data_IF_808913401422
#
_entry.id   IF_808913401422
#
_cell.length_a   1.000
_cell.length_b   1.000
_cell.length_c   1.000
_cell.angle_alpha   90.00
_cell.angle_beta   90.00
_cell.angle_gamma   90.00
#
_symmetry.space_group_name_H-M   'P 1'
#
loop_
_entity.id
_entity.type
_entity.pdbx_description
1 polymer ?
#
# COMPACT_ATOMS: atom_id res chain seq x y z
N UNK A 1 1.66 -3.27 -15.79
CA UNK A 1 1.14 -1.78 -16.50
C UNK A 1 1.97 -1.69 -17.71
N UNK A 2 0.66 -1.17 -19.10
CA UNK A 2 1.52 -1.24 -20.22
C UNK A 2 1.95 0.52 -19.85
N UNK A 3 2.85 0.37 -20.95
CA UNK A 3 3.68 1.68 -20.86
C UNK A 3 3.49 3.17 -21.00
N UNK A 4 2.28 2.47 -22.13
CA UNK A 4 1.12 3.80 -23.22
C UNK A 4 0.53 4.01 -21.88
N UNK A 5 -0.76 3.20 -21.01
CA UNK A 5 -1.37 3.16 -19.60
C UNK A 5 -0.56 4.44 -18.77
N UNK A 6 1.03 3.96 -18.39
CA UNK A 6 1.57 4.47 -17.33
C UNK A 6 2.30 6.11 -17.84
N UNK A 7 2.48 6.10 -19.22
CA UNK A 7 2.38 7.55 -19.73
C UNK A 7 1.32 8.41 -19.40
N UNK A 8 -0.20 7.93 -20.01
CA UNK A 8 -1.25 9.09 -20.06
C UNK A 8 -1.69 9.08 -18.16
N UNK A 9 -1.49 8.22 -17.05
CA UNK A 9 -1.81 8.93 -15.93
C UNK A 9 -0.29 9.09 -15.54
N UNK A 10 0.89 9.57 -15.55
CA UNK A 10 1.91 9.85 -15.23
C UNK A 10 1.67 11.51 -15.35
N UNK A 11 0.96 11.69 -17.21
CA UNK A 11 0.69 13.22 -17.37
C UNK A 11 -0.39 14.10 -16.79
N UNK A 12 -1.19 13.18 -15.94
CA UNK A 12 -2.23 13.85 -15.46
C UNK A 12 -1.51 13.81 -14.10
N UNK A 13 -1.19 13.07 -13.59
CA UNK A 13 -0.49 13.39 -11.98
C UNK A 13 0.47 14.33 -12.36
N UNK A 14 1.49 14.69 -13.26
CA UNK A 14 2.39 15.86 -13.67
C UNK A 14 1.70 17.19 -13.34
N UNK A 15 0.31 16.93 -14.11
CA UNK A 15 -0.15 18.38 -13.95
C UNK A 15 -0.84 18.62 -12.47
N UNK A 16 -1.19 18.01 -11.97
CA UNK A 16 -2.09 17.58 -10.87
C UNK A 16 -0.98 18.35 -9.54
N UNK A 17 0.55 18.00 -9.88
CA UNK A 17 1.51 18.59 -9.41
C UNK A 17 2.21 19.84 -9.60
N UNK A 18 2.00 20.52 -10.70
CA UNK A 18 2.11 21.64 -11.30
C UNK A 18 1.75 22.98 -10.31
N UNK A 19 1.09 22.56 -9.53
CA UNK A 19 0.62 23.94 -9.32
C UNK A 19 0.47 23.93 -7.38
N UNK A 20 1.33 22.53 -7.23
CA UNK A 20 1.66 22.38 -5.79
C UNK A 20 2.90 22.35 -5.26
N UNK A 21 3.75 22.08 -5.90
CA UNK A 21 5.49 22.07 -5.76
C UNK A 21 5.74 22.88 -6.52
N UNK A 22 6.97 23.82 -6.10
CA UNK A 22 7.93 24.74 -6.93
C UNK A 22 8.94 24.06 -8.24
N UNK A 23 9.39 24.62 -8.77
CA UNK A 23 9.86 24.10 -10.20
C UNK A 23 10.88 23.61 -9.60
N UNK A 24 11.48 22.54 -9.90
CA UNK A 24 12.76 21.77 -9.44
C UNK A 24 12.84 20.92 -8.06
N UNK A 25 11.68 21.23 -7.47
CA UNK A 25 11.12 20.97 -6.62
C UNK A 25 12.04 19.01 -6.06
N UNK A 26 12.92 18.73 -5.51
CA UNK A 26 13.60 17.60 -5.48
C UNK A 26 13.56 16.77 -3.70
N UNK A 27 13.02 17.32 -2.97
CA UNK A 27 13.09 16.95 -1.62
C UNK A 27 12.52 15.89 -1.74
N UNK A 28 12.29 15.10 -0.67
CA UNK A 28 11.87 13.81 -0.64
C UNK A 28 10.71 13.59 0.67
N UNK A 29 9.67 13.09 1.06
CA UNK A 29 9.05 12.59 2.30
C UNK A 29 7.97 11.41 2.27
N UNK A 30 7.67 10.78 3.56
CA UNK A 30 7.04 10.05 3.73
C UNK A 30 5.47 10.59 3.20
N UNK A 31 5.03 11.34 3.30
CA UNK A 31 3.54 12.33 2.81
C UNK A 31 3.91 13.66 1.32
N UNK A 32 5.22 12.84 0.98
CA UNK A 32 5.44 14.35 0.34
C UNK A 32 6.55 13.48 -1.16
N UNK A 33 5.56 13.70 -2.13
CA UNK A 33 6.30 13.26 -3.58
C UNK A 33 5.07 12.29 -4.55
N UNK A 34 5.58 11.92 -5.42
CA UNK A 34 5.16 11.02 -6.26
C UNK A 34 6.71 9.88 -6.09
N UNK A 35 5.70 8.75 -5.28
CA UNK A 35 6.17 7.47 -4.46
C UNK A 35 6.05 6.37 -6.15
N UNK A 36 7.20 5.41 -6.53
CA UNK A 36 6.98 4.15 -6.72
C UNK A 36 7.17 2.85 -5.50
N UNK A 37 6.09 2.59 -5.36
CA UNK A 37 5.60 1.52 -4.89
C UNK A 37 5.04 0.42 -4.78
N UNK A 38 4.61 -0.26 -4.59
CA UNK A 38 3.74 -1.85 -4.48
C UNK A 38 4.10 -2.67 -3.47
N UNK A 39 4.20 -4.05 -4.26
CA UNK A 39 4.64 -4.78 -3.13
C UNK A 39 6.03 -4.83 -3.34
N UNK A 40 6.88 -4.91 -4.10
CA UNK A 40 7.76 -4.40 -4.48
C UNK A 40 8.50 -4.02 -6.02
N UNK A 41 8.93 -3.12 -6.19
CA UNK A 41 9.46 -2.28 -7.38
C UNK A 41 10.40 -2.92 -8.47
N UNK A 42 11.28 -3.55 -7.28
CA UNK A 42 12.62 -3.48 -7.85
C UNK A 42 12.50 -5.24 -8.79
N UNK A 43 11.03 -6.19 -8.24
CA UNK A 43 10.84 -7.16 -9.40
C UNK A 43 11.44 -6.89 -10.37
N UNK A 44 10.52 -5.92 -11.36
CA UNK A 44 10.06 -5.39 -12.45
C UNK A 44 11.33 -4.59 -12.90
N UNK A 45 12.50 -4.75 -12.85
CA UNK A 45 13.34 -3.27 -13.02
C UNK A 45 13.39 -2.35 -14.50
N UNK A 46 12.86 -3.43 -15.16
CA UNK A 46 12.85 -2.55 -16.41
C UNK A 46 11.77 -1.81 -16.42
N UNK A 47 10.50 -1.96 -16.16
CA UNK A 47 9.48 -0.83 -15.81
C UNK A 47 10.03 -0.09 -14.67
N UNK A 48 10.61 -0.27 -13.57
CA UNK A 48 11.15 1.06 -12.51
C UNK A 48 11.68 1.75 -13.37
N UNK A 49 12.37 1.47 -14.27
CA UNK A 49 13.73 2.44 -14.64
C UNK A 49 12.53 3.05 -15.98
N UNK A 50 11.96 2.72 -16.88
CA UNK A 50 10.76 3.36 -17.78
C UNK A 50 10.03 4.30 -16.73
N UNK A 51 9.40 3.68 -16.22
CA UNK A 51 8.61 5.28 -15.07
C UNK A 51 9.02 5.99 -14.58
N UNK A 52 11.11 5.87 -14.30
CA UNK A 52 11.54 6.94 -13.65
C UNK A 52 12.38 8.10 -14.90
N UNK A 53 12.07 7.17 -15.94
CA UNK A 53 13.18 7.99 -17.08
C UNK A 53 11.51 8.80 -17.34
N UNK A 54 10.14 8.56 -17.41
CA UNK A 54 9.16 9.24 -17.83
C UNK A 54 8.44 10.30 -16.88
N UNK A 55 8.71 9.83 -16.00
CA UNK A 55 8.26 11.08 -14.43
C UNK A 55 9.46 12.20 -14.89
N UNK A 56 10.50 11.95 -15.30
CA UNK A 56 11.65 12.89 -15.31
C UNK A 56 11.66 13.45 -16.40
N UNK A 57 11.07 13.04 -17.47
CA UNK A 57 10.82 13.97 -18.92
C UNK A 57 9.60 14.67 -18.99
N UNK A 58 8.97 14.25 -17.98
CA UNK A 58 7.10 15.25 -17.60
C UNK A 58 7.93 16.16 -16.31
N UNK A 59 8.89 16.42 -16.02
CA UNK A 59 9.30 16.87 -14.93
C UNK A 59 8.93 16.75 -13.49
N UNK A 60 8.32 15.47 -13.30
CA UNK A 60 7.48 14.87 -12.20
C UNK A 60 8.78 15.89 -10.48
N UNK A 61 8.09 16.81 -9.86
CA UNK A 61 8.92 16.93 -8.89
C UNK A 61 8.95 15.88 -7.49
N UNK A 62 9.37 15.74 -6.85
CA UNK A 62 9.93 14.89 -5.06
C UNK A 62 9.58 13.42 -5.94
N UNK A 63 10.05 12.87 -7.32
CA UNK A 63 10.00 11.27 -7.48
C UNK A 63 11.00 10.51 -6.37
N UNK A 64 10.22 9.27 -5.53
CA UNK A 64 11.15 8.30 -5.39
C UNK A 64 10.74 7.32 -5.29
N UNK A 65 11.33 6.28 -5.07
CA UNK A 65 11.51 4.48 -4.89
C UNK A 65 11.34 3.82 -3.32
N UNK A 66 10.23 3.22 -3.09
CA UNK A 66 9.60 2.52 -2.20
C UNK A 66 10.45 0.66 -2.31
N UNK A 67 10.79 0.36 -1.22
CA UNK A 67 11.80 -1.07 -1.26
C UNK A 67 11.99 -1.62 -0.04
N UNK A 68 12.04 -2.88 -0.48
CA UNK A 68 12.30 -4.16 0.87
C UNK A 68 14.08 -4.70 0.65
N UNK A 69 14.17 -4.02 -0.08
CA UNK A 69 16.16 -4.39 -0.60
C UNK A 69 16.12 -5.65 -0.92
N UNK A 70 15.64 -6.42 -1.31
CA UNK A 70 15.99 -7.98 -1.31
C UNK A 70 16.61 -7.91 -2.92
N UNK A 71 16.75 -6.92 -3.60
CA UNK A 71 17.76 -6.93 -5.06
C UNK A 71 19.13 -6.68 -4.43
N UNK A 72 19.57 -5.68 -3.10
CA UNK A 72 20.80 -5.32 -2.87
C UNK A 72 21.73 -6.87 -2.50
N UNK A 73 22.00 -7.79 -3.10
CA UNK A 73 22.52 -9.20 -2.65
C UNK A 73 23.78 -8.67 -2.70
N UNK A 74 24.75 -7.97 -3.59
CA UNK A 74 26.54 -7.47 -3.22
C UNK A 74 26.25 -5.97 -3.39
N UNK A 75 27.65 -5.51 -2.52
CA UNK A 75 27.79 -4.17 -2.91
C UNK A 75 27.49 -3.71 -4.24
N UNK A 76 28.03 -4.38 -5.45
CA UNK A 76 28.28 -3.61 -6.84
C UNK A 76 26.19 -3.82 -6.95
N UNK A 77 26.01 -4.62 -7.32
CA UNK A 77 23.98 -4.83 -7.53
C UNK A 77 23.72 -3.79 -6.72
N UNK A 78 23.50 -3.30 -5.55
CA UNK A 78 23.11 -2.76 -4.57
C UNK A 78 23.58 -0.89 -5.40
N UNK A 79 24.91 -0.63 -5.80
CA UNK A 79 24.63 0.40 -6.25
C UNK A 79 24.76 0.42 -7.58
N UNK A 80 25.12 -0.42 -8.43
CA UNK A 80 24.54 -0.25 -10.30
C UNK A 80 23.09 -0.13 -9.89
N UNK A 81 22.21 -0.55 -9.26
CA UNK A 81 20.86 -0.42 -9.81
C UNK A 81 20.33 0.84 -8.99
N UNK A 82 20.90 1.67 -8.15
CA UNK A 82 20.90 2.97 -7.44
C UNK A 82 21.19 3.80 -8.37
N UNK A 83 22.43 3.72 -8.77
CA UNK A 83 23.20 4.54 -9.89
C UNK A 83 21.93 4.49 -10.94
N UNK A 84 21.07 3.47 -11.64
CA UNK A 84 21.05 3.83 -12.51
C UNK A 84 19.91 4.18 -12.64
N UNK A 85 18.97 4.52 -11.34
CA UNK A 85 17.82 4.80 -11.35
C UNK A 85 18.06 6.76 -11.00
N UNK A 86 19.17 7.23 -10.03
CA UNK A 86 19.60 8.46 -10.16
C UNK A 86 19.89 9.03 -11.20
N UNK A 87 20.57 8.32 -12.41
CA UNK A 87 20.73 8.69 -13.77
C UNK A 87 19.51 8.97 -14.44
N UNK A 88 18.80 8.41 -14.38
CA UNK A 88 17.44 8.43 -14.86
C UNK A 88 16.34 9.51 -14.18
N UNK A 89 16.66 9.79 -13.27
CA UNK A 89 16.10 11.23 -12.96
C UNK A 89 15.32 10.70 -11.29
N UNK A 90 15.70 9.63 -11.11
CA UNK A 90 14.71 9.51 -9.40
C UNK A 90 15.80 10.83 -8.28
N UNK A 91 15.07 11.33 -7.83
CA UNK A 91 15.01 12.17 -6.47
C UNK A 91 15.79 11.22 -4.93
N UNK A 92 14.64 10.52 -4.88
CA UNK A 92 15.26 9.85 -3.46
C UNK A 92 14.83 8.24 -3.41
N UNK A 93 15.13 7.77 -2.09
CA UNK A 93 14.33 6.51 -1.76
C UNK A 93 13.99 6.42 -0.58
N UNK A 94 13.35 5.24 -0.31
CA UNK A 94 12.87 4.79 1.59
C UNK A 94 12.45 3.77 1.14
N UNK A 95 13.92 2.99 1.89
CA UNK A 95 13.96 1.84 2.63
C UNK A 95 13.32 1.43 3.82
N UNK A 96 12.29 0.40 3.61
CA UNK A 96 11.00 -0.28 4.72
C UNK A 96 12.09 -1.18 5.49
N UNK A 97 11.98 -1.30 6.94
CA UNK A 97 12.77 -1.92 7.94
C UNK A 97 11.60 -2.77 9.01
N UNK A 98 11.68 -3.39 8.92
CA UNK A 98 10.46 -4.33 9.97
C UNK A 98 10.61 -5.73 9.31
N UNK A 99 10.08 -6.07 10.78
CA UNK A 99 9.98 -8.20 11.31
C UNK A 99 9.41 -8.33 9.85
N UNK A 100 8.74 -7.97 9.38
CA UNK A 100 8.09 -8.50 8.41
C UNK A 100 8.84 -8.90 6.91
N UNK A 101 9.57 -7.69 7.01
CA UNK A 101 10.24 -8.08 5.85
C UNK A 101 11.82 -8.98 5.73
N UNK A 102 12.19 -9.09 7.31
CA UNK A 102 12.87 -9.54 7.73
C UNK A 102 12.89 -11.12 7.46
N UNK A 103 11.42 -11.63 7.82
CA UNK A 103 11.28 -12.72 7.12
C UNK A 103 11.73 -13.35 5.88
N UNK A 104 11.61 -12.74 5.41
CA UNK A 104 11.94 -12.98 3.72
C UNK A 104 13.39 -12.06 2.59
N UNK A 105 14.28 -11.36 3.82
CA UNK A 105 14.79 -10.54 3.31
C UNK A 105 16.00 -10.67 4.17
N UNK A 106 17.20 -11.06 3.85
CA UNK A 106 18.24 -11.42 4.65
C UNK A 106 18.64 -9.64 5.51
N UNK A 107 18.98 -9.65 6.57
CA UNK A 107 19.35 -7.86 6.90
C UNK A 107 20.45 -7.45 6.20
N UNK A 108 21.51 -8.17 5.90
CA UNK A 108 22.62 -7.75 5.74
C UNK A 108 22.18 -6.64 4.18
N UNK A 109 20.80 -7.22 3.36
CA UNK A 109 20.55 -6.43 2.80
C UNK A 109 20.22 -5.44 2.27
N UNK A 110 19.59 -5.11 3.86
CA UNK A 110 19.22 -3.78 4.02
C UNK A 110 19.96 -3.12 4.65
N UNK A 111 20.74 -3.41 5.14
CA UNK A 111 22.12 -2.77 5.95
C UNK A 111 23.25 -2.44 4.28
N UNK A 112 23.19 -3.10 3.69
CA UNK A 112 23.86 -2.56 2.28
C UNK A 112 22.85 -1.44 1.49
N UNK A 113 21.91 -2.04 0.97
CA UNK A 113 21.25 -0.76 0.29
C UNK A 113 21.10 0.50 1.08
N UNK A 114 21.22 0.44 2.43
CA UNK A 114 21.29 1.75 3.09
C UNK A 114 22.58 2.46 2.86
N UNK A 115 23.62 1.82 3.13
CA UNK A 115 24.94 2.27 2.80
C UNK A 115 25.15 2.89 1.26
N UNK A 116 24.42 2.07 0.22
CA UNK A 116 24.83 2.51 -1.16
C UNK A 116 23.84 3.80 -0.96
N UNK A 117 22.33 3.96 -0.70
CA UNK A 117 21.56 4.63 -0.55
C UNK A 117 22.14 5.67 -0.08
N UNK A 118 22.81 6.14 0.78
CA UNK A 118 23.16 6.78 2.09
C UNK A 118 24.73 7.73 1.11
N UNK A 119 25.44 7.02 0.17
CA UNK A 119 26.23 7.98 -0.31
C UNK A 119 25.49 8.46 -2.36
N UNK A 120 24.30 7.65 -2.40
CA UNK A 120 24.28 8.43 -4.01
C UNK A 120 22.54 9.36 -3.54
N UNK A 121 21.93 9.20 -1.94
CA UNK A 121 20.94 10.12 -2.32
C UNK A 121 21.05 10.92 -0.85
N UNK A 122 22.18 10.29 -0.51
CA UNK A 122 22.19 11.60 0.64
C UNK A 122 21.00 12.36 1.75
N UNK A 123 20.54 12.86 1.71
CA UNK A 123 19.38 13.38 2.19
C UNK A 123 18.24 13.31 1.87
N UNK A 124 17.71 12.76 0.90
CA UNK A 124 16.90 12.04 -0.23
C UNK A 124 16.80 10.54 0.55
N UNK A 125 17.59 9.86 1.19
CA UNK A 125 17.31 8.49 2.15
C UNK A 125 16.57 8.73 3.23
N UNK A 126 15.27 8.07 3.13
CA UNK A 126 14.50 7.84 4.01
C UNK A 126 14.42 6.01 4.65
N UNK A 127 14.82 5.95 6.13
CA UNK A 127 14.73 4.70 6.77
C UNK A 127 12.73 4.78 7.17
N UNK A 128 12.49 3.76 6.40
CA UNK A 128 11.20 4.01 7.15
C UNK A 128 10.96 2.51 7.91
N UNK A 129 10.36 3.01 9.93
CA UNK A 129 10.28 2.57 10.96
C UNK A 129 11.80 2.05 11.43
N UNK A 130 12.41 3.21 11.34
CA UNK A 130 14.13 3.14 11.91
C UNK A 130 14.55 2.82 13.14
N UNK A 131 13.51 2.52 13.99
CA UNK A 131 13.02 1.72 15.10
C UNK A 131 13.47 0.82 15.38
N UNK A 132 12.67 -0.01 14.36
CA UNK A 132 13.21 -1.39 13.94
C UNK A 132 14.64 -1.85 13.58
N UNK A 133 15.09 -1.02 12.46
CA UNK A 133 16.31 -1.11 12.52
C UNK A 133 17.68 -1.33 13.01
N UNK A 134 17.06 0.16 14.36
CA UNK A 134 18.23 -0.38 15.67
C UNK A 134 17.79 -1.61 16.58
N UNK A 135 16.30 -1.77 16.81
CA UNK A 135 16.29 -3.20 17.23
C UNK A 135 17.07 -4.54 16.38
N UNK A 136 17.01 -4.36 15.61
CA UNK A 136 17.36 -5.42 14.79
C UNK A 136 18.70 -5.84 14.69
N UNK A 137 19.39 -4.38 14.60
CA UNK A 137 21.00 -4.33 15.31
C UNK A 137 21.31 -4.85 16.00
N UNK A 138 20.66 -4.27 17.76
CA UNK A 138 20.53 -5.03 19.17
C UNK A 138 20.18 -6.25 19.09
N UNK A 139 19.37 -6.85 18.78
CA UNK A 139 19.42 -8.63 18.50
C UNK A 139 20.69 -9.26 17.70
N UNK A 140 21.64 -8.57 17.23
CA UNK A 140 22.28 -9.04 16.46
C UNK A 140 22.04 -10.57 15.26
N UNK A 141 20.61 -9.50 14.35
CA UNK A 141 20.06 -11.19 13.37
C UNK A 141 21.30 -10.93 12.44
N UNK A 142 21.22 -11.55 11.70
CA UNK A 142 21.86 -12.30 10.76
C UNK A 142 20.99 -13.24 9.87
N UNK A 143 21.18 -12.62 8.23
CA UNK A 143 20.23 -13.26 7.60
C UNK A 143 18.93 -12.94 7.86
N UNK A 144 17.77 -14.16 7.81
CA UNK A 144 16.26 -13.80 7.84
C UNK A 144 15.82 -14.27 9.15
N UNK A 145 14.85 -13.84 9.91
CA UNK A 145 14.26 -14.69 10.93
C UNK A 145 12.46 -14.72 11.05
N UNK A 146 11.89 -15.40 11.17
CA UNK A 146 10.66 -15.40 10.73
C UNK A 146 9.75 -14.79 12.09
N UNK A 147 8.69 -14.07 11.31
CA UNK A 147 8.49 -13.30 12.47
C UNK A 147 7.78 -13.51 14.00
N UNK A 148 7.13 -14.77 13.84
CA UNK A 148 6.99 -15.58 15.59
C UNK A 148 8.56 -15.40 16.32
N UNK A 149 9.43 -16.00 15.58
CA UNK A 149 10.34 -16.25 16.43
C UNK A 149 11.19 -14.46 16.98
N UNK A 150 10.92 -13.41 15.95
CA UNK A 150 11.32 -12.16 16.22
C UNK A 150 10.50 -11.90 17.27
N UNK A 151 9.07 -12.06 17.94
CA UNK A 151 8.51 -11.76 18.82
C UNK A 151 8.62 -12.56 20.06
N UNK A 152 9.47 -13.74 20.02
CA UNK A 152 10.21 -14.30 20.99
C UNK A 152 11.07 -14.21 21.38
N UNK A 153 12.07 -13.51 20.96
CA UNK A 153 13.15 -12.90 21.10
C UNK A 153 13.11 -11.28 21.48
N UNK A 154 12.45 -10.61 20.91
CA UNK A 154 12.14 -9.09 20.76
C UNK A 154 10.91 -8.92 21.81
N UNK A 155 10.17 -9.85 22.16
CA UNK A 155 8.93 -9.26 22.95
C UNK A 155 7.87 -8.82 21.89
N UNK A 156 6.82 -9.22 22.77
CA UNK A 156 5.80 -8.29 22.10
C UNK A 156 5.57 -6.89 22.31
N UNK A 157 6.08 -6.30 23.23
CA UNK A 157 6.24 -4.79 22.50
C UNK A 157 7.31 -4.31 22.12
N UNK A 158 7.96 -5.62 21.66
CA UNK A 158 8.64 -4.33 20.26
C UNK A 158 8.00 -4.11 19.24
N UNK A 159 6.73 -4.60 18.98
CA UNK A 159 5.88 -3.80 18.32
C UNK A 159 4.94 -2.78 18.60
N UNK A 160 5.32 -2.69 19.51
CA UNK A 160 4.97 -0.71 19.87
C UNK A 160 5.11 0.60 18.95
N UNK A 161 6.02 0.25 18.32
CA UNK A 161 6.33 1.18 16.97
C UNK A 161 5.99 0.80 15.45
N UNK A 162 5.06 -0.44 15.73
CA UNK A 162 5.07 -0.89 14.07
C UNK A 162 3.55 -0.11 13.99
N UNK A 163 3.58 0.62 12.56
CA UNK A 163 2.31 1.13 12.38
C UNK A 163 1.86 0.40 11.37
N UNK A 164 0.85 -0.21 12.54
CA UNK A 164 0.16 -1.67 11.88
C UNK A 164 -1.06 -1.12 11.69
N UNK A 165 -1.43 -0.99 10.29
CA UNK A 165 -2.97 -0.59 9.94
C UNK A 165 -3.67 -1.22 9.74
N UNK A 166 -4.78 -1.59 10.77
CA UNK A 166 -5.91 -2.69 10.40
C UNK A 166 -6.52 -3.18 9.58
N UNK A 167 -5.99 -3.02 8.56
CA UNK A 167 -6.68 -3.40 7.23
C UNK A 167 -5.78 -4.76 5.72
N UNK A 168 -6.73 -4.87 5.12
CA UNK A 168 -5.84 -6.16 4.00
C UNK A 168 -5.54 -7.21 5.00
N UNK A 169 -4.66 -7.97 4.52
CA UNK A 169 -4.20 -8.60 5.04
C UNK A 169 -3.77 -9.11 6.64
N UNK A 170 -3.43 -7.72 6.93
CA UNK A 170 -3.23 -7.61 8.35
C UNK A 170 -4.19 -8.20 9.62
N UNK A 171 -5.36 -7.88 8.96
CA UNK A 171 -6.90 -8.30 9.39
C UNK A 171 -7.13 -9.87 9.54
N UNK A 172 -6.16 -10.47 8.70
CA UNK A 172 -6.20 -12.31 8.94
C UNK A 172 -5.21 -12.83 9.86
N UNK A 173 -3.66 -12.22 8.86
CA UNK A 173 -2.49 -12.90 9.75
C UNK A 173 -1.96 -11.99 11.41
N UNK A 174 -2.70 -10.94 11.47
CA UNK A 174 -2.13 -10.13 12.35
C UNK A 174 -3.30 -10.16 13.64
N UNK A 175 -4.74 -10.83 13.41
CA UNK A 175 -5.77 -10.11 14.14
C UNK A 175 -5.46 -10.83 15.55
N UNK A 176 -4.43 -11.35 15.66
CA UNK A 176 -4.51 -12.39 17.11
C UNK A 176 -3.52 -11.10 18.14
N UNK A 177 -2.96 -10.27 17.48
CA UNK A 177 -1.79 -8.74 18.08
C UNK A 177 -3.31 -7.76 18.37
N UNK A 178 -4.55 -7.84 18.12
CA UNK A 178 -5.78 -6.92 18.31
C UNK A 178 -6.80 -7.27 19.45
N UNK A 179 -7.77 -6.51 19.92
CA UNK A 179 -9.21 -7.01 20.44
C UNK A 179 -10.22 -7.03 19.34
N UNK A 180 -11.22 -7.97 19.49
CA UNK A 180 -12.32 -8.43 18.45
C UNK A 180 -12.94 -8.03 18.83
N UNK A 181 -14.46 -7.22 18.25
CA UNK A 181 -15.16 -6.82 18.72
C UNK A 181 -16.69 -7.41 17.06
N UNK A 182 -17.66 -7.38 17.79
CA UNK A 182 -19.18 -7.90 17.00
C UNK A 182 -18.88 -6.92 16.05
N UNK A 183 -19.76 -7.63 14.58
CA UNK A 183 -20.18 -6.30 13.64
C UNK A 183 -20.92 -5.12 13.77
N UNK A 184 -21.37 -5.18 14.89
CA UNK A 184 -22.55 -4.13 15.62
C UNK A 184 -21.83 -2.77 15.39
N UNK A 185 -20.68 -3.25 16.41
CA UNK A 185 -19.53 -2.09 16.73
C UNK A 185 -19.37 -0.88 15.74
N UNK A 186 -19.42 -1.48 14.66
CA UNK A 186 -18.92 -0.86 13.55
C UNK A 186 -19.98 0.17 12.80
N UNK A 187 -21.02 -0.44 12.69
CA UNK A 187 -22.34 0.04 11.83
C UNK A 187 -22.62 1.29 11.74
N UNK A 188 -21.81 2.34 13.29
CA UNK A 188 -22.34 3.60 12.74
C UNK A 188 -20.91 4.38 11.99
N UNK A 189 -20.20 3.81 11.50
CA UNK A 189 -18.89 4.08 10.56
C UNK A 189 -19.18 4.30 9.32
N UNK A 190 -18.46 5.19 8.84
CA UNK A 190 -18.70 5.56 7.27
C UNK A 190 -17.54 5.50 6.50
N UNK A 191 -17.20 5.42 6.06
CA UNK A 191 -15.81 5.73 4.55
C UNK A 191 -15.74 6.62 3.83
N UNK A 192 -16.57 8.24 3.90
CA UNK A 192 -16.80 9.15 3.30
C UNK A 192 -15.22 10.17 2.92
N UNK A 193 -14.81 10.33 4.69
CA UNK A 193 -13.96 11.09 4.93
C UNK A 193 -12.04 10.62 4.11
N UNK A 194 -12.37 9.24 4.33
CA UNK A 194 -11.27 8.28 3.97
C UNK A 194 -11.11 8.19 2.44
N UNK A 195 -12.26 8.09 1.73
CA UNK A 195 -12.46 8.31 0.21
C UNK A 195 -12.55 9.64 -0.31
N UNK A 196 -12.64 10.58 0.26
CA UNK A 196 -12.43 11.28 -0.36
C UNK A 196 -11.18 12.84 0.14
N UNK A 197 -10.25 12.04 0.90
CA UNK A 197 -9.24 12.41 1.21
C UNK A 197 -8.15 13.10 0.08
N UNK A 198 -7.45 14.27 0.54
CA UNK A 198 -7.13 14.84 -1.05
C UNK A 198 -5.53 14.37 -1.14
N UNK A 199 -5.19 13.46 0.01
CA UNK A 199 -3.97 13.03 -0.41
C UNK A 199 -3.55 11.60 0.13
N UNK A 200 -2.58 11.06 -0.64
CA UNK A 200 -2.41 9.66 0.01
C UNK A 200 -2.75 8.70 -0.98
N UNK A 201 -2.95 9.07 -2.15
CA UNK A 201 -3.61 8.28 -3.73
C UNK A 201 -3.09 6.96 -3.83
N UNK A 202 -3.35 6.43 -4.75
CA UNK A 202 -2.46 5.00 -5.39
C UNK A 202 -3.17 4.83 -6.87
N UNK A 203 -2.52 4.61 -7.73
CA UNK A 203 -2.68 3.92 -8.97
C UNK A 203 -2.20 2.75 -9.23
N UNK A 204 -2.78 1.77 -8.95
CA UNK A 204 -2.24 0.19 -9.11
C UNK A 204 -1.90 -0.08 -10.61
N UNK A 205 -1.14 -1.07 -11.13
CA UNK A 205 -1.14 -1.61 -12.11
C UNK A 205 -2.06 -2.08 -13.19
N UNK A 206 -3.50 -1.86 -13.00
CA UNK A 206 -4.06 -1.79 -13.79
C UNK A 206 -5.03 -0.43 -13.84
N UNK A 207 -4.30 0.79 -13.79
CA UNK A 207 -4.97 2.18 -13.38
C UNK A 207 -6.00 2.23 -12.65
N UNK A 208 -6.49 1.39 -11.69
CA UNK A 208 -7.28 1.73 -10.84
C UNK A 208 -6.67 2.84 -9.32
N UNK A 209 -7.84 3.69 -9.50
CA UNK A 209 -7.35 4.72 -8.49
C UNK A 209 -8.10 4.72 -7.49
N UNK A 210 -7.16 4.88 -6.17
CA UNK A 210 -7.70 4.58 -4.69
C UNK A 210 -7.04 5.49 -4.24
N UNK A 211 -8.26 6.24 -3.18
CA UNK A 211 -7.58 6.98 -1.78
C UNK A 211 -7.62 5.99 -0.76
N UNK A 212 -6.64 6.61 0.21
CA UNK A 212 -6.44 5.64 1.16
C UNK A 212 -5.42 4.81 1.65
N UNK A 213 -5.74 3.87 2.28
CA UNK A 213 -4.85 2.45 2.59
C UNK A 213 -6.42 1.84 2.07
N UNK A 214 -7.45 2.16 1.21
CA UNK A 214 -8.82 1.13 0.94
C UNK A 214 -8.56 0.55 -0.55
N UNK A 215 -7.70 -0.69 -0.33
CA UNK A 215 -7.40 -1.90 -0.86
C UNK A 215 -8.46 -2.79 -1.46
N UNK A 216 -8.46 -2.96 -2.60
CA UNK A 216 -9.87 -3.63 -3.30
C UNK A 216 -10.86 -2.82 -3.49
N UNK A 217 -10.73 -1.77 -3.70
CA UNK A 217 -11.90 -0.65 -4.14
C UNK A 217 -11.05 0.33 -4.73
N UNK A 218 -11.57 0.61 -6.16
CA UNK A 218 -11.47 1.26 -7.62
C UNK A 218 -12.65 2.76 -7.44
N UNK A 219 -12.00 4.03 -7.39
CA UNK A 219 -12.68 5.00 -7.59
C UNK A 219 -13.04 5.51 -9.08
N UNK A 220 -12.33 4.61 -9.61
CA UNK A 220 -12.17 4.69 -11.22
C UNK A 220 -11.02 4.60 -11.79
N UNK A 221 -10.74 4.85 -13.24
CA UNK A 221 -9.59 4.64 -14.07
C UNK A 221 -8.62 5.97 -13.97
N UNK A 222 -7.83 5.82 -13.62
CA UNK A 222 -6.59 6.82 -13.25
C UNK A 222 -6.29 7.37 -14.42
N UNK A 223 -6.40 7.02 -15.60
CA UNK A 223 -6.50 7.42 -16.71
C UNK A 223 -7.27 8.66 -17.32
N UNK A 224 -7.93 8.53 -16.34
CA UNK A 224 -9.44 9.37 -16.76
C UNK A 224 -9.55 9.87 -15.49
N UNK A 225 -8.34 10.53 -14.99
CA UNK A 225 -8.61 11.50 -14.02
C UNK A 225 -9.25 12.75 -13.65
N UNK A 226 -8.85 13.66 -14.77
CA UNK A 226 -10.12 14.59 -14.46
C UNK A 226 -11.82 14.50 -13.99
N UNK A 227 -12.00 13.19 -14.79
CA UNK A 227 -13.20 12.50 -14.39
C UNK A 227 -13.31 12.34 -13.30
N UNK A 228 -13.19 11.41 -12.62
CA UNK A 228 -12.88 11.34 -11.01
C UNK A 228 -13.09 12.73 -10.30
N UNK A 229 -11.81 13.58 -10.37
CA UNK A 229 -11.44 14.66 -9.79
C UNK A 229 -12.95 15.78 -9.73
N UNK A 230 -13.39 15.93 -10.64
CA UNK A 230 -14.88 16.75 -11.16
C UNK A 230 -16.06 15.68 -10.18
N UNK A 231 -15.89 14.59 -9.66
CA UNK A 231 -16.69 13.83 -8.76
C UNK A 231 -16.87 12.62 -9.63
N UNK A 232 -17.17 11.61 -8.14
CA UNK A 232 -18.13 10.16 -8.64
C UNK A 232 -19.17 9.94 -8.70
N UNK A 233 -19.96 9.56 -10.43
CA UNK A 233 -21.26 8.92 -9.90
C UNK A 233 -21.51 8.08 -9.56
N UNK A 234 -22.30 7.58 -8.65
CA UNK A 234 -22.48 6.60 -7.48
C UNK A 234 -23.60 5.24 -7.91
N UNK A 235 -24.45 5.84 -9.26
CA UNK A 235 -25.60 5.16 -9.48
C UNK A 235 -25.06 3.85 -10.26
N UNK A 236 -24.20 3.32 -10.21
CA UNK A 236 -23.09 2.50 -11.09
C UNK A 236 -22.18 1.71 -10.35
N UNK A 237 -21.91 2.13 -8.81
CA UNK A 237 -20.80 1.69 -7.61
C UNK A 237 -21.89 1.80 -6.87
N UNK A 238 -22.68 0.70 -6.49
CA UNK A 238 -23.70 0.55 -5.39
C UNK A 238 -23.00 0.36 -3.94
N UNK A 239 -21.93 -0.78 -3.90
CA UNK A 239 -21.21 -0.46 -2.84
C UNK A 239 -20.36 1.09 -2.35
N UNK A 240 -19.56 1.44 -3.12
CA UNK A 240 -19.05 3.15 -2.75
C UNK A 240 -20.16 3.87 -2.22
N UNK A 241 -21.04 3.67 -2.66
CA UNK A 241 -22.94 4.44 -2.43
C UNK A 241 -22.67 4.42 -0.59
N UNK A 242 -22.81 3.29 -0.74
CA UNK A 242 -23.12 2.54 0.53
C UNK A 242 -22.15 3.23 2.04
N UNK A 243 -20.91 2.80 1.40
CA UNK A 243 -19.79 3.10 1.90
C UNK A 243 -19.54 4.61 2.55
N UNK A 244 -20.26 5.68 1.54
CA UNK A 244 -20.15 7.13 1.97
C UNK A 244 -21.02 7.57 2.65
N UNK A 245 -22.27 6.67 2.60
CA UNK A 245 -23.79 7.30 3.17
C UNK A 245 -23.86 7.21 4.70
N UNK A 246 -24.73 7.65 5.17
CA UNK A 246 -24.67 8.25 6.66
C UNK A 246 -24.28 7.40 7.26
N UNK A 247 -25.17 6.32 6.66
CA UNK A 247 -25.20 4.59 7.58
C UNK A 247 -23.86 3.71 7.37
N UNK A 248 -23.11 4.16 6.52
CA UNK A 248 -21.78 3.82 6.41
C UNK A 248 -22.10 2.01 6.26
N UNK A 249 -20.90 1.57 6.76
CA UNK A 249 -20.78 0.23 6.78
C UNK A 249 -22.66 -0.66 7.40
N UNK A 250 -23.15 0.02 7.87
CA UNK A 250 -24.54 -0.95 8.25
C UNK A 250 -25.09 -0.79 6.89
N UNK A 251 -25.11 -0.04 6.02
CA UNK A 251 -25.93 -0.34 4.78
C UNK A 251 -25.08 -1.58 3.90
N UNK A 252 -23.94 -1.51 4.12
CA UNK A 252 -23.17 -2.20 3.15
C UNK A 252 -23.38 -3.82 3.82
N UNK A 253 -23.03 -4.08 5.23
CA UNK A 253 -23.61 -5.40 5.80
C UNK A 253 -24.93 -6.00 5.54
N UNK A 254 -26.16 -4.93 6.06
CA UNK A 254 -27.52 -5.47 5.66
C UNK A 254 -27.51 -6.14 4.16
N UNK A 255 -26.46 -5.02 2.94
CA UNK A 255 -27.05 -5.38 1.48
C UNK A 255 -25.85 -6.70 1.53
N UNK A 256 -25.41 -7.48 1.86
CA UNK A 256 -24.74 -8.21 2.28
C UNK A 256 -25.48 -9.71 2.30
N UNK A 257 -26.36 -9.59 3.75
CA UNK A 257 -26.79 -10.70 4.26
C UNK A 257 -27.51 -10.50 3.41
N UNK A 258 -28.79 -9.91 2.90
CA UNK A 258 -30.00 -9.97 2.14
C UNK A 258 -29.42 -10.54 0.96
N UNK A 259 -28.92 -9.54 -0.29
CA UNK A 259 -28.55 -9.95 -1.24
C UNK A 259 -27.56 -10.87 -1.64
N UNK A 260 -26.57 -11.43 -0.42
CA UNK A 260 -25.71 -12.28 -1.08
C UNK A 260 -25.20 -13.40 0.31
N UNK A 261 -26.59 -13.34 1.41
CA UNK A 261 -25.91 -14.48 2.60
C UNK A 261 -24.98 -14.36 3.35
N UNK A 262 -24.46 -13.02 3.57
CA UNK A 262 -23.31 -12.88 4.15
C UNK A 262 -23.82 -13.42 5.77
N UNK A 263 -22.42 -14.36 6.13
CA UNK A 263 -22.73 -14.47 7.64
C UNK A 263 -21.08 -13.73 8.33
N UNK A 264 -21.42 -13.32 9.52
CA UNK A 264 -20.42 -13.16 10.09
C UNK A 264 -18.97 -13.76 10.89
N UNK A 265 -18.09 -13.72 11.01
CA UNK A 265 -17.08 -14.41 11.32
C UNK A 265 -17.41 -14.23 13.12
N UNK A 266 -17.06 -15.82 13.31
CA UNK A 266 -17.81 -15.91 14.72
C UNK A 266 -16.77 -15.43 15.65
N UNK A 267 -15.13 -15.04 15.19
CA UNK A 267 -14.48 -14.31 16.32
C UNK A 267 -14.55 -13.15 16.21
N UNK A 268 -15.56 -12.09 15.64
CA UNK A 268 -15.81 -10.60 15.10
C UNK A 268 -14.24 -10.48 14.25
N UNK A 269 -14.47 -9.23 14.53
CA UNK A 269 -13.31 -8.00 13.89
C UNK A 269 -12.46 -7.31 14.49
N UNK A 270 -11.65 -6.72 13.83
CA UNK A 270 -10.52 -6.18 14.41
C UNK A 270 -10.91 -4.61 14.18
N UNK A 271 -11.41 -4.00 13.08
CA UNK A 271 -11.92 -2.50 12.45
C UNK A 271 -12.72 -2.66 11.88
N UNK A 272 -13.42 -1.67 11.43
CA UNK A 272 -14.57 -1.47 10.13
C UNK A 272 -13.88 -1.54 9.12
N UNK A 273 -12.26 -1.44 8.50
CA UNK A 273 -11.95 -1.81 7.56
C UNK A 273 -11.61 -3.28 7.67
N UNK A 274 -11.89 -4.44 8.73
CA UNK A 274 -11.62 -5.93 8.67
C UNK A 274 -13.23 -6.43 7.66
N UNK A 275 -14.63 -6.40 8.87
CA UNK A 275 -15.35 -6.09 8.32
C UNK A 275 -15.81 -5.68 7.51
N UNK A 276 -15.62 -4.67 6.84
CA UNK A 276 -15.50 -3.92 5.06
C UNK A 276 -14.90 -5.15 3.72
N UNK A 277 -13.80 -5.25 4.50
CA UNK A 277 -12.62 -6.63 3.29
C UNK A 277 -13.75 -7.51 3.21
N UNK A 278 -14.13 -8.31 4.33
CA UNK A 278 -14.49 -9.64 4.59
C UNK A 278 -16.05 -9.49 3.99
N UNK A 279 -16.98 -8.85 3.70
CA UNK A 279 -18.09 -8.84 3.43
C UNK A 279 -17.96 -8.73 1.94
N UNK A 280 -16.94 -7.32 1.29
CA UNK A 280 -16.34 -6.99 -0.31
C UNK A 280 -15.68 -8.63 -0.44
N UNK A 281 -15.08 -9.12 0.40
CA UNK A 281 -14.36 -10.61 -0.18
C UNK A 281 -15.66 -11.71 -0.94
N UNK A 282 -16.18 -12.11 0.53
CA UNK A 282 -17.65 -13.08 0.57
C UNK A 282 -18.51 -12.22 -1.29
N UNK A 283 -19.12 -10.90 -1.41
CA UNK A 283 -19.59 -10.41 -2.34
C UNK A 283 -18.64 -10.98 -3.51
N UNK A 284 -17.48 -10.98 -4.04
CA UNK A 284 -16.54 -10.89 -5.09
C UNK A 284 -16.25 -12.06 -4.79
N UNK A 285 -16.76 -13.44 -4.53
CA UNK A 285 -16.75 -14.78 -4.28
C UNK A 285 -17.90 -14.80 -4.91
N UNK A 286 -19.13 -14.78 -4.91
CA UNK A 286 -20.24 -14.72 -5.87
C UNK A 286 -20.53 -14.03 -7.03
N UNK A 287 -20.01 -13.14 -7.12
CA UNK A 287 -20.03 -11.93 -8.88
C UNK A 287 -19.27 -11.36 -8.94
N UNK A 288 -19.23 -10.82 -10.27
CA UNK A 288 -18.53 -9.83 -10.79
C UNK A 288 -19.13 -8.57 -11.44
N UNK A 289 -19.87 -8.27 -11.04
CA UNK A 289 -20.82 -7.40 -11.25
C UNK A 289 -20.55 -5.95 -10.96
N UNK A 290 -19.90 -5.78 -9.91
CA UNK A 290 -18.98 -4.32 -9.10
C UNK A 290 -17.97 -3.85 -9.67
N UNK A 291 -18.22 -3.04 -11.02
CA UNK A 291 -16.77 -2.38 -11.03
C UNK A 291 -16.03 -1.75 -9.82
N UNK A 292 -16.77 -1.44 -9.12
CA UNK A 292 -15.83 -0.62 -7.84
C UNK A 292 -14.70 -1.92 -6.85
N UNK A 293 -14.82 -2.97 -7.55
CA UNK A 293 -14.57 -4.28 -6.46
C UNK A 293 -13.05 -4.98 -7.38
N UNK A 294 -12.51 -3.52 -7.12
CA UNK A 294 -10.90 -3.92 -8.08
C UNK A 294 -9.72 -3.46 -7.38
N UNK A 295 -8.59 -4.53 -7.65
CA UNK A 295 -8.28 -5.69 -9.08
C UNK A 295 -8.82 -6.76 -7.85
N UNK A 296 -9.70 -7.93 -8.63
CA UNK A 296 -9.80 -9.00 -8.11
C UNK A 296 -9.02 -10.16 -7.46
N UNK A 297 -7.67 -9.69 -7.92
CA UNK A 297 -6.64 -10.63 -7.47
C UNK A 297 -6.17 -9.84 -5.70
N UNK A 298 -6.52 -8.55 -5.43
CA UNK A 298 -6.84 -8.52 -3.66
C UNK A 298 -7.07 -9.44 -3.48
N UNK A 299 -8.53 -9.46 -3.67
CA UNK A 299 -9.78 -10.82 -2.64
C UNK A 299 -9.19 -11.97 -2.77
N UNK A 300 -8.53 -12.46 -3.98
CA UNK A 300 -8.04 -13.50 -3.99
C UNK A 300 -7.21 -14.23 -3.04
N UNK A 301 -6.19 -13.00 -2.97
CA UNK A 301 -4.57 -12.85 -2.02
C UNK A 301 -5.13 -12.69 -0.76
N UNK A 302 -6.33 -12.60 -0.34
CA UNK A 302 -6.52 -12.54 1.37
C UNK A 302 -6.84 -14.22 1.73
N UNK A 303 -6.10 -14.32 2.24
CA UNK A 303 -5.92 -15.83 2.68
C UNK A 303 -7.61 -16.26 3.84
N UNK A 304 -8.06 -16.73 3.58
CA UNK A 304 -9.16 -17.20 4.23
C UNK A 304 -8.41 -17.88 5.79
N UNK A 305 -8.97 -17.85 6.98
CA UNK A 305 -9.20 -19.23 7.79
C UNK A 305 -9.48 -19.95 6.86
N UNK A 306 -9.23 -21.32 7.57
CA UNK A 306 -10.18 -22.09 7.49
C UNK A 306 -10.94 -22.27 8.03
N UNK A 307 -12.50 -22.80 7.57
CA UNK A 307 -13.73 -22.99 8.43
C UNK A 307 -13.35 -23.71 9.59
N UNK A 308 -12.91 -23.32 10.81
CA UNK A 308 -12.45 -24.79 11.25
C UNK A 308 -13.98 -24.74 11.93
N UNK A 309 -14.45 -26.27 11.11
CA UNK A 309 -15.60 -27.10 11.27
C UNK A 309 -15.67 -26.95 13.01
#
# INVERSE_FOLDING_TARGET
MRLEDAERVMRNLSEAFRGRYPSGYRQVGVNLGLHLTGGEPFLNPDLLLDLVRMADRLGMPSLFVETNCFWAATDESARESLNQLKEAGLHGILISVNPFILEYVPFERTLRAIRAAREIFQANLMIYQEGFLHQIERLGVRGTIRFEDYLRTAGASSMYYAELLPMGRACYELRHLFPRHPAEDFFCMSCRAELTRPWHIHVDNYCNYMTGYCGGISLGDARRMDEICSGIELDDKPILARLVSDRGIELLYRFAVEEYGYRELRKGYISKCHLCVDIRKHIVEQTDEFVELKPEGFYRNLKAEDAVS
#
